data_IF_576159540815
#
_entry.id   IF_576159540815
#
_cell.length_a   1.000
_cell.length_b   1.000
_cell.length_c   1.000
_cell.angle_alpha   90.00
_cell.angle_beta   90.00
_cell.angle_gamma   90.00
#
_symmetry.space_group_name_H-M   'P 1'
#
loop_
_entity.id
_entity.type
_entity.pdbx_description
1 polymer ?
#
# COMPACT_ATOMS: atom_id res chain seq x y z
N UNK A 1 -22.27 -15.37 0.60
CA UNK A 1 -21.22 -15.20 1.13
C UNK A 1 -21.60 -14.66 2.72
N UNK A 2 -19.95 -15.41 3.81
CA UNK A 2 -20.80 -15.22 5.30
C UNK A 2 -19.78 -14.04 5.22
N UNK A 3 -18.44 -13.65 4.82
CA UNK A 3 -17.82 -12.15 5.52
C UNK A 3 -18.32 -11.13 4.63
N UNK A 4 -18.71 -10.10 5.56
CA UNK A 4 -19.55 -8.94 4.98
C UNK A 4 -18.48 -7.76 4.78
N UNK A 5 -17.29 -7.48 5.61
CA UNK A 5 -16.09 -6.65 6.54
C UNK A 5 -15.20 -7.47 6.81
N UNK A 6 -14.00 -6.88 7.63
CA UNK A 6 -12.90 -7.44 8.41
C UNK A 6 -13.10 -8.07 8.89
N UNK A 7 -14.44 -7.80 10.08
CA UNK A 7 -14.96 -8.06 11.19
C UNK A 7 -15.34 -9.78 11.28
N UNK A 8 -15.75 -9.42 10.39
CA UNK A 8 -16.19 -11.11 10.12
C UNK A 8 -15.32 -12.27 9.90
N UNK A 9 -13.68 -12.04 9.57
CA UNK A 9 -13.14 -12.64 9.53
C UNK A 9 -11.78 -13.29 10.84
N UNK A 10 -12.50 -12.44 11.98
CA UNK A 10 -12.17 -13.23 13.24
C UNK A 10 -12.05 -14.84 13.51
N UNK A 11 -11.77 -15.25 13.78
CA UNK A 11 -11.12 -16.64 14.11
C UNK A 11 -10.81 -17.34 12.85
N UNK A 12 -11.19 -17.04 11.86
CA UNK A 12 -10.56 -17.80 10.19
C UNK A 12 -9.48 -17.58 9.89
N UNK A 13 -8.63 -18.68 9.34
CA UNK A 13 -7.55 -18.65 8.70
C UNK A 13 -7.14 -17.14 7.65
N UNK A 14 -6.02 -16.65 7.92
CA UNK A 14 -5.63 -15.78 7.15
C UNK A 14 -4.15 -15.66 6.77
N UNK A 15 -3.58 -16.04 5.30
CA UNK A 15 -2.63 -15.97 4.39
C UNK A 15 -2.14 -14.52 4.72
N UNK A 16 -1.49 -13.90 5.04
CA UNK A 16 -0.32 -12.80 5.30
C UNK A 16 0.93 -12.81 4.80
N UNK A 17 1.41 -11.84 4.69
CA UNK A 17 3.13 -11.49 4.70
C UNK A 17 3.49 -11.24 5.69
N UNK A 18 5.31 -11.79 6.06
CA UNK A 18 5.58 -11.70 7.21
C UNK A 18 5.80 -9.66 7.40
N UNK A 19 5.87 -8.87 6.76
CA UNK A 19 6.20 -7.62 6.94
C UNK A 19 4.83 -6.99 7.30
N UNK A 20 3.45 -7.90 6.87
CA UNK A 20 2.49 -7.13 7.71
C UNK A 20 1.98 -7.49 9.01
N UNK A 21 2.45 -8.49 9.78
CA UNK A 21 2.79 -8.80 10.77
C UNK A 21 2.46 -7.70 11.97
N UNK A 22 4.33 -7.07 11.93
CA UNK A 22 4.35 -6.14 12.80
C UNK A 22 3.56 -4.57 12.33
N UNK A 23 2.54 -4.79 11.70
CA UNK A 23 2.00 -3.35 11.31
C UNK A 23 0.44 -3.40 11.01
N UNK A 24 -0.58 -4.29 10.20
CA UNK A 24 -1.34 -4.12 9.57
C UNK A 24 -2.25 -5.54 10.50
N UNK A 25 -1.40 -6.52 11.12
CA UNK A 25 -1.85 -7.39 11.72
C UNK A 25 -2.25 -6.81 13.47
N UNK A 26 -1.45 -6.05 13.65
CA UNK A 26 -1.52 -5.36 14.92
C UNK A 26 -2.62 -5.03 14.86
N UNK A 27 -3.31 -3.97 13.68
CA UNK A 27 -3.95 -2.77 13.87
C UNK A 27 -5.61 -4.13 14.10
N UNK A 28 -5.41 -4.75 12.87
CA UNK A 28 -6.68 -5.93 12.45
C UNK A 28 -6.89 -6.31 14.55
N UNK A 29 -5.51 -7.19 15.19
CA UNK A 29 -6.09 -7.40 16.50
C UNK A 29 -6.33 -6.43 17.48
N UNK A 30 -5.78 -5.31 17.72
CA UNK A 30 -6.43 -3.95 17.95
C UNK A 30 -8.02 -3.45 17.94
N UNK A 31 -8.38 -3.28 16.28
CA UNK A 31 -9.84 -3.14 16.14
C UNK A 31 -10.72 -3.97 16.16
N UNK A 32 -10.73 -5.45 15.89
CA UNK A 32 -11.50 -6.51 15.64
C UNK A 32 -11.54 -7.54 16.76
N UNK A 33 -10.19 -7.69 17.41
CA UNK A 33 -10.22 -8.92 18.45
C UNK A 33 -9.05 -10.11 17.63
N UNK A 34 -8.41 -9.84 16.70
CA UNK A 34 -7.95 -11.11 15.78
C UNK A 34 -6.54 -11.64 17.11
N UNK A 35 -6.24 -13.29 16.47
CA UNK A 35 -5.91 -13.99 17.22
C UNK A 35 -4.33 -14.39 16.32
N UNK A 36 -3.25 -14.20 17.18
CA UNK A 36 -2.20 -14.72 15.92
C UNK A 36 -2.36 -16.63 15.27
N UNK A 37 -3.40 -17.15 15.79
CA UNK A 37 -3.62 -18.19 15.83
C UNK A 37 -4.40 -18.73 14.39
N UNK A 38 -4.57 -16.75 13.77
CA UNK A 38 -5.40 -17.33 12.55
C UNK A 38 -4.74 -17.06 11.23
N UNK A 39 -3.22 -16.39 11.92
CA UNK A 39 -2.11 -16.05 10.37
C UNK A 39 -1.89 -17.36 9.93
N UNK A 40 -1.47 -17.35 8.68
CA UNK A 40 -0.87 -18.47 7.88
C UNK A 40 -0.22 -17.64 6.90
N UNK A 41 0.84 -18.79 6.37
CA UNK A 41 2.13 -18.06 5.36
C UNK A 41 1.43 -17.80 4.69
N UNK A 42 1.32 -16.14 3.98
CA UNK A 42 1.34 -16.15 2.36
C UNK A 42 3.06 -16.47 1.99
N UNK A 43 2.42 -17.06 0.78
CA UNK A 43 3.59 -17.58 -0.05
C UNK A 43 3.83 -17.25 -1.33
N UNK A 44 2.95 -15.88 -1.60
CA UNK A 44 3.59 -15.23 -2.64
C UNK A 44 2.99 -15.82 -4.10
N UNK A 45 2.29 -16.94 -3.98
CA UNK A 45 1.36 -18.13 -4.97
C UNK A 45 -0.25 -17.56 -4.67
N UNK A 46 -0.94 -17.54 -5.61
CA UNK A 46 -2.48 -17.45 -5.73
C UNK A 46 -3.34 -19.31 -5.72
N UNK A 47 -2.26 -20.22 -5.91
CA UNK A 47 -3.00 -21.41 -6.16
C UNK A 47 -3.49 -22.45 -4.75
N UNK A 48 -3.20 -21.33 -3.55
CA UNK A 48 -3.90 -22.10 -2.21
C UNK A 48 -5.46 -21.46 -2.24
N UNK A 49 -5.60 -20.23 -2.72
CA UNK A 49 -6.54 -19.36 -2.42
C UNK A 49 -7.26 -19.37 -4.01
N UNK A 50 -6.97 -20.31 -4.65
CA UNK A 50 -7.84 -20.47 -5.86
C UNK A 50 -8.70 -22.02 -5.82
N UNK A 51 -8.25 -22.81 -4.66
CA UNK A 51 -8.64 -23.94 -4.70
C UNK A 51 -9.39 -24.23 -3.34
N UNK A 52 -9.36 -22.94 -2.38
CA UNK A 52 -10.57 -23.08 -1.18
C UNK A 52 -11.11 -21.92 -1.22
N UNK A 53 -12.65 -22.07 -1.38
CA UNK A 53 -13.38 -20.94 -1.81
C UNK A 53 -13.90 -20.07 -0.04
N UNK A 54 -12.92 -20.75 0.61
CA UNK A 54 -13.58 -20.27 2.09
C UNK A 54 -11.98 -19.62 2.39
N UNK A 55 -11.11 -19.51 1.59
CA UNK A 55 -9.46 -18.93 1.86
C UNK A 55 -9.63 -17.43 2.02
N UNK A 56 -9.04 -16.89 2.68
CA UNK A 56 -8.89 -15.29 3.32
C UNK A 56 -7.23 -15.22 2.50
N UNK A 57 -6.99 -14.28 1.66
CA UNK A 57 -5.72 -13.65 1.59
C UNK A 57 -5.41 -12.61 1.47
N UNK A 58 -4.18 -11.50 1.91
CA UNK A 58 -3.72 -10.66 1.37
C UNK A 58 -3.44 -10.36 0.18
N UNK A 59 -3.72 -9.23 -0.49
CA UNK A 59 -2.93 -8.98 -1.51
C UNK A 59 -3.23 -7.48 -2.34
N UNK A 60 -2.56 -7.41 -3.07
CA UNK A 60 -2.14 -5.84 -3.80
C UNK A 60 -3.93 -5.74 -4.61
N UNK A 61 -4.34 -5.08 -4.81
CA UNK A 61 -5.95 -4.49 -5.67
C UNK A 61 -5.63 -4.65 -7.26
N UNK A 62 -4.19 -4.36 -7.51
CA UNK A 62 -4.02 -4.26 -8.51
C UNK A 62 -3.46 -5.12 -9.55
N UNK A 63 -2.87 -6.95 -8.63
CA UNK A 63 -2.88 -7.92 -9.20
C UNK A 63 -3.73 -9.18 -8.59
N UNK A 64 -3.92 -9.62 -7.75
CA UNK A 64 -4.54 -10.96 -6.93
C UNK A 64 -5.77 -10.70 -7.51
N UNK A 65 -6.75 -9.88 -7.54
CA UNK A 65 -8.51 -9.98 -8.08
C UNK A 65 -8.16 -10.59 -9.15
N UNK A 66 -7.51 -9.76 -10.13
CA UNK A 66 -7.89 -9.85 -11.75
C UNK A 66 -6.55 -11.22 -11.55
N UNK A 67 -5.50 -11.88 -11.17
CA UNK A 67 -5.28 -13.09 -11.12
C UNK A 67 -6.47 -14.18 -11.00
N UNK A 68 -6.92 -14.15 -10.16
CA UNK A 68 -8.47 -14.53 -9.63
C UNK A 68 -9.62 -14.87 -10.57
N UNK A 69 -10.24 -13.76 -10.76
CA UNK A 69 -11.34 -13.35 -11.72
C UNK A 69 -10.99 -14.07 -13.19
N UNK A 70 -9.72 -14.01 -13.13
CA UNK A 70 -9.15 -14.82 -15.16
C UNK A 70 -9.35 -16.04 -14.64
N UNK A 71 -9.13 -16.76 -13.41
CA UNK A 71 -8.63 -18.23 -13.41
C UNK A 71 -10.24 -18.77 -13.00
N UNK A 72 -10.96 -18.11 -12.28
CA UNK A 72 -12.35 -18.70 -11.47
C UNK A 72 -13.74 -18.26 -12.18
N UNK A 73 -13.44 -16.90 -13.27
CA UNK A 73 -14.70 -16.32 -14.37
C UNK A 73 -15.43 -15.91 -13.13
N UNK A 74 -15.15 -15.29 -12.18
CA UNK A 74 -15.71 -14.45 -11.53
C UNK A 74 -14.66 -13.51 -10.46
N UNK A 75 -14.90 -12.42 -10.05
CA UNK A 75 -14.10 -11.62 -9.12
C UNK A 75 -14.04 -12.10 -7.54
N UNK A 76 -13.37 -12.23 -6.52
CA UNK A 76 -12.84 -12.16 -5.20
C UNK A 76 -13.80 -11.71 -4.73
N UNK A 77 -14.20 -11.86 -3.58
CA UNK A 77 -14.46 -10.71 -2.55
C UNK A 77 -13.45 -9.76 -2.03
N UNK A 78 -13.26 -8.36 -2.28
CA UNK A 78 -12.27 -7.61 -1.82
C UNK A 78 -13.03 -6.52 -0.62
N UNK A 79 -11.72 -6.32 0.15
CA UNK A 79 -11.71 -5.74 1.25
C UNK A 79 -10.48 -4.58 1.82
N UNK A 80 -10.42 -3.64 1.33
CA UNK A 80 -9.67 -2.48 1.66
C UNK A 80 -9.51 -1.97 3.00
N UNK A 81 -8.30 -2.12 3.70
CA UNK A 81 -8.06 -1.53 4.60
C UNK A 81 -8.06 -0.19 4.95
N UNK A 82 -7.95 0.67 3.87
CA UNK A 82 -8.38 2.11 3.90
C UNK A 82 -9.97 2.42 4.31
N UNK A 83 -10.63 1.45 3.37
CA UNK A 83 -12.26 1.43 4.00
C UNK A 83 -12.77 1.38 5.13
N UNK A 84 -11.65 0.80 5.84
CA UNK A 84 -11.75 0.43 7.36
C UNK A 84 -10.85 1.45 8.33
N UNK A 85 -10.54 2.62 7.84
CA UNK A 85 -9.40 3.40 8.47
C UNK A 85 -8.47 2.91 8.89
N UNK A 86 -8.02 2.08 8.03
CA UNK A 86 -6.20 1.76 8.55
C UNK A 86 -5.58 3.45 8.33
N UNK A 87 -4.83 3.45 9.11
CA UNK A 87 -4.08 4.59 8.39
C UNK A 87 -2.66 4.83 8.29
N UNK A 88 -1.82 3.27 8.19
CA UNK A 88 -0.89 3.47 7.74
C UNK A 88 -0.84 3.86 5.98
N UNK A 89 0.51 4.33 5.47
CA UNK A 89 0.95 4.61 3.87
C UNK A 89 1.12 2.82 3.47
N UNK A 90 0.59 2.73 2.42
CA UNK A 90 1.04 1.24 1.83
C UNK A 90 2.43 0.84 1.05
N UNK A 91 2.87 2.48 0.30
CA UNK A 91 4.43 2.14 0.10
C UNK A 91 5.02 3.10 0.18
N UNK A 92 6.38 2.93 0.43
CA UNK A 92 6.96 4.38 1.14
C UNK A 92 8.57 4.41 0.39
N UNK A 93 9.19 5.48 -0.49
CA UNK A 93 10.61 5.70 -0.52
C UNK A 93 11.49 5.59 0.91
N UNK A 94 12.06 5.24 1.15
CA UNK A 94 12.99 5.08 2.39
C UNK A 94 14.35 5.41 2.12
N UNK A 95 14.64 6.25 2.81
CA UNK A 95 16.39 6.14 2.49
C UNK A 95 17.19 6.59 3.58
N UNK A 96 18.84 6.12 4.03
CA UNK A 96 19.14 6.02 4.91
C UNK A 96 19.85 6.91 5.90
N UNK A 97 19.47 7.43 6.79
CA UNK A 97 19.66 8.93 7.65
C UNK A 97 21.05 9.87 7.01
N UNK A 98 22.41 9.28 6.96
CA UNK A 98 23.10 9.09 6.49
C UNK A 98 23.78 9.75 5.34
N UNK A 99 22.80 9.23 4.28
CA UNK A 99 22.87 9.23 2.75
C UNK A 99 21.98 10.35 2.53
N UNK A 100 21.30 10.72 3.26
CA UNK A 100 20.09 12.03 3.37
C UNK A 100 21.12 13.45 3.92
N UNK A 101 21.91 12.97 4.99
CA UNK A 101 22.81 14.12 5.71
C UNK A 101 23.75 14.13 4.43
N UNK A 102 24.26 12.80 4.21
CA UNK A 102 25.83 13.17 3.18
C UNK A 102 25.53 13.85 1.76
N UNK A 103 24.44 13.19 1.10
CA UNK A 103 24.11 13.58 -0.27
C UNK A 103 22.87 14.02 -0.62
N UNK A 104 21.85 15.22 0.36
CA UNK A 104 20.65 15.60 0.11
C UNK A 104 20.32 15.79 -1.33
N UNK A 105 21.13 16.62 -2.31
CA UNK A 105 20.79 16.87 -3.68
C UNK A 105 20.42 15.17 -4.63
N UNK A 106 20.86 13.91 -4.19
CA UNK A 106 21.12 12.96 -4.60
C UNK A 106 19.55 12.36 -4.29
N UNK A 107 19.14 12.74 -2.91
CA UNK A 107 18.05 12.26 -2.70
C UNK A 107 16.86 12.92 -3.09
N UNK A 108 16.73 14.54 -3.38
CA UNK A 108 15.83 15.29 -3.86
C UNK A 108 15.62 14.65 -4.98
N UNK A 109 16.91 14.83 -5.76
CA UNK A 109 16.72 14.20 -7.35
C UNK A 109 16.18 12.98 -7.34
N UNK A 110 15.99 12.02 -6.46
CA UNK A 110 15.58 11.00 -7.00
C UNK A 110 14.09 10.82 -6.39
N UNK A 111 13.49 11.59 -5.51
CA UNK A 111 12.08 12.22 -5.32
C UNK A 111 11.35 12.72 -6.27
N UNK A 112 12.04 14.20 -6.71
CA UNK A 112 11.63 14.64 -7.82
C UNK A 112 11.30 13.80 -9.24
N UNK A 113 12.06 12.46 -9.28
CA UNK A 113 12.79 12.05 -10.68
C UNK A 113 11.38 10.91 -10.56
N UNK A 114 11.09 10.21 -9.27
CA UNK A 114 9.99 9.40 -9.02
C UNK A 114 8.35 10.30 -9.00
N UNK A 115 8.37 11.06 -8.21
CA UNK A 115 7.33 12.42 -8.47
C UNK A 115 6.49 12.12 -10.04
N UNK A 116 7.75 12.82 -10.86
CA UNK A 116 7.39 12.97 -12.22
C UNK A 116 7.00 11.54 -12.93
N UNK A 117 8.11 10.38 -12.59
CA UNK A 117 7.53 9.18 -13.47
C UNK A 117 6.24 9.17 -13.09
N UNK A 118 5.48 8.87 -12.34
CA UNK A 118 4.39 8.80 -11.41
C UNK A 118 3.29 9.60 -12.10
N UNK A 119 3.85 10.48 -12.27
CA UNK A 119 2.84 12.11 -12.85
C UNK A 119 2.60 11.77 -13.81
N UNK A 120 4.00 11.10 -15.35
CA UNK A 120 3.69 10.90 -16.45
C UNK A 120 2.70 9.72 -16.61
N UNK A 121 2.98 8.40 -15.62
CA UNK A 121 2.58 7.06 -16.01
C UNK A 121 1.45 7.04 -15.93
N UNK A 122 1.13 7.93 -14.69
CA UNK A 122 -0.67 8.18 -14.42
C UNK A 122 -1.50 9.32 -14.80
N UNK A 123 -0.94 10.56 -15.25
CA UNK A 123 -1.92 11.26 -16.19
C UNK A 123 -1.15 11.88 -17.57
N UNK A 124 -0.44 11.06 -18.18
CA UNK A 124 0.28 11.33 -19.63
C UNK A 124 0.24 9.62 -20.26
N UNK A 125 1.30 9.47 -21.14
CA UNK A 125 1.79 8.23 -21.35
C UNK A 125 2.17 7.25 -20.89
N UNK A 126 1.48 6.25 -20.40
CA UNK A 126 2.54 5.08 -19.73
C UNK A 126 3.69 4.03 -20.56
N UNK A 127 3.16 3.94 -21.57
CA UNK A 127 3.87 3.32 -22.61
C UNK A 127 5.28 2.92 -22.38
N UNK A 128 6.42 4.06 -22.28
CA UNK A 128 7.27 3.70 -21.97
C UNK A 128 7.38 3.31 -20.45
N UNK A 129 6.95 3.46 -19.62
CA UNK A 129 7.24 2.44 -18.49
C UNK A 129 6.51 1.08 -18.34
N UNK A 130 6.02 0.96 -19.25
CA UNK A 130 5.10 -0.13 -19.42
C UNK A 130 5.87 -1.26 -19.90
N UNK A 131 6.68 -0.80 -21.16
CA UNK A 131 8.03 -1.13 -21.85
C UNK A 131 9.08 -1.75 -20.87
N UNK A 132 9.56 -0.50 -19.96
CA UNK A 132 10.10 -1.02 -18.59
C UNK A 132 9.87 -2.63 -18.20
N UNK A 133 8.61 -2.22 -17.19
CA UNK A 133 7.97 -3.43 -16.65
C UNK A 133 7.91 -4.84 -17.21
N UNK A 134 7.35 -4.48 -18.60
CA UNK A 134 7.77 -5.66 -19.10
C UNK A 134 8.78 -6.01 -19.66
N UNK A 135 10.09 -5.71 -19.62
CA UNK A 135 10.81 -5.76 -19.71
C UNK A 135 11.71 -6.76 -18.76
N UNK A 136 11.12 -5.87 -17.66
CA UNK A 136 12.15 -6.57 -16.12
C UNK A 136 11.08 -7.67 -15.68
N UNK A 137 10.21 -7.98 -15.83
CA UNK A 137 8.76 -8.88 -15.70
C UNK A 137 8.26 -9.06 -16.80
N UNK A 138 8.51 -10.54 -17.16
CA UNK A 138 8.26 -10.96 -18.67
C UNK A 138 5.95 -11.60 -18.23
N UNK A 139 6.08 -11.55 -17.03
CA UNK A 139 4.76 -12.23 -16.47
C UNK A 139 3.89 -10.78 -16.55
N UNK A 140 4.12 -9.89 -16.36
CA UNK A 140 3.53 -8.71 -16.76
C UNK A 140 2.56 -8.20 -18.18
N UNK A 141 1.47 -9.26 -18.28
CA UNK A 141 0.71 -8.92 -19.56
C UNK A 141 -0.05 -7.82 -19.38
N UNK A 142 -0.26 -7.26 -21.07
CA UNK A 142 -0.55 -5.80 -21.49
C UNK A 142 -1.85 -5.79 -20.22
N UNK A 143 -2.94 -6.73 -20.53
CA UNK A 143 -4.23 -6.65 -19.24
C UNK A 143 -3.84 -6.62 -17.96
N UNK A 144 -2.89 -6.84 -17.45
CA UNK A 144 -2.47 -6.92 -16.34
C UNK A 144 -2.10 -5.36 -15.73
N UNK A 145 -1.22 -5.02 -16.71
CA UNK A 145 -1.09 -3.65 -16.54
C UNK A 145 -2.40 -2.24 -16.85
N UNK A 146 -2.66 -2.74 -17.68
CA UNK A 146 -4.08 -1.55 -17.44
C UNK A 146 -5.06 -1.58 -16.67
N UNK A 147 -5.26 -2.91 -16.16
CA UNK A 147 -6.34 -2.94 -14.97
C UNK A 147 -5.50 -2.25 -13.81
N UNK A 148 -4.40 -2.85 -13.69
CA UNK A 148 -3.84 -2.15 -12.32
C UNK A 148 -3.14 -0.57 -12.87
N UNK A 149 -3.11 -0.01 -13.68
CA UNK A 149 -3.36 1.80 -13.92
C UNK A 149 -4.67 2.16 -13.66
N UNK A 150 -5.75 1.55 -13.74
CA UNK A 150 -6.87 1.72 -13.87
C UNK A 150 -7.42 1.65 -12.33
N UNK A 151 -7.29 0.88 -11.70
CA UNK A 151 -7.08 0.66 -9.87
C UNK A 151 -6.63 1.22 -9.35
N UNK A 152 -5.21 1.70 -9.60
CA UNK A 152 -4.34 3.14 -9.30
C UNK A 152 -5.06 4.24 -9.18
N UNK A 153 -5.96 4.40 -10.04
CA UNK A 153 -6.93 5.69 -10.79
C UNK A 153 -7.77 5.74 -9.57
N UNK A 154 -8.54 4.63 -9.78
CA UNK A 154 -10.38 4.94 -9.28
C UNK A 154 -10.43 4.47 -7.94
N UNK A 155 -9.18 4.05 -7.13
CA UNK A 155 -9.08 3.63 -6.13
C UNK A 155 -8.30 5.36 -5.21
N UNK A 156 -7.66 5.76 -6.05
CA UNK A 156 -6.76 7.08 -5.50
C UNK A 156 -5.65 6.40 -4.63
N UNK A 157 -4.87 5.30 -5.13
CA UNK A 157 -4.02 5.12 -4.57
C UNK A 157 -2.44 5.95 -4.44
N UNK A 158 -2.49 6.41 -5.65
CA UNK A 158 -1.14 7.21 -5.33
C UNK A 158 -1.51 8.86 -5.30
N UNK A 159 -2.78 9.32 -5.68
CA UNK A 159 -3.33 10.54 -5.43
C UNK A 159 -4.28 10.19 -5.51
N UNK A 160 -4.34 11.59 -3.49
CA UNK A 160 -5.76 11.39 -3.36
C UNK A 160 -7.07 11.63 -4.13
N UNK A 161 -8.13 11.17 -3.37
CA UNK A 161 -9.40 11.70 -4.64
C UNK A 161 -9.65 13.54 -4.55
N UNK A 162 -9.85 14.07 -5.14
CA UNK A 162 -9.96 15.46 -5.66
C UNK A 162 -8.38 16.03 -5.88
N UNK A 163 -7.30 15.58 -5.27
CA UNK A 163 -5.99 15.83 -5.54
C UNK A 163 -5.39 16.16 -6.72
N UNK A 164 -4.34 17.01 -7.08
CA UNK A 164 -3.96 17.17 -8.54
C UNK A 164 -2.85 16.14 -8.18
N UNK A 165 -1.36 15.90 -9.86
CA UNK A 165 -0.55 14.69 -9.35
C UNK A 165 0.95 15.79 -8.88
N UNK A 166 0.46 17.11 -8.50
CA UNK A 166 1.20 17.65 -7.52
C UNK A 166 1.05 16.94 -5.91
N UNK A 167 0.28 16.14 -5.23
CA UNK A 167 -0.06 15.41 -4.24
C UNK A 167 0.87 14.33 -4.12
N UNK A 168 1.31 13.80 -5.57
CA UNK A 168 2.10 12.72 -5.37
C UNK A 168 3.46 12.45 -4.31
N UNK A 169 3.52 11.92 -3.55
CA UNK A 169 4.49 11.51 -2.41
C UNK A 169 4.29 12.45 -1.10
N UNK A 170 3.35 12.98 -1.45
CA UNK A 170 2.27 14.10 -0.28
C UNK A 170 2.31 13.04 0.51
N UNK A 171 2.40 13.38 2.54
CA UNK A 171 2.43 12.70 3.93
C UNK A 171 1.64 13.61 4.11
N UNK A 172 1.04 13.46 5.68
CA UNK A 172 -0.45 14.17 5.83
C UNK A 172 0.34 13.64 7.97
N UNK A 173 0.70 14.92 8.53
CA UNK A 173 1.37 14.63 9.77
C UNK A 173 0.01 14.29 10.75
N UNK A 174 -1.07 14.13 10.71
CA UNK A 174 -1.99 13.81 11.18
C UNK A 174 -2.31 12.51 10.93
N UNK A 175 -1.66 12.14 9.98
CA UNK A 175 -2.05 10.35 9.64
C UNK A 175 -1.18 9.32 9.96
N UNK A 176 0.03 10.36 10.33
CA UNK A 176 1.18 9.50 10.99
C UNK A 176 1.06 9.82 12.78
N UNK A 177 0.58 10.90 12.96
CA UNK A 177 0.03 10.75 14.41
C UNK A 177 -1.05 9.52 14.67
N UNK A 178 -2.13 9.42 13.35
CA UNK A 178 -3.38 8.51 13.87
C UNK A 178 -2.54 6.94 14.12
N UNK A 179 -1.37 6.97 13.13
CA UNK A 179 -0.76 5.52 13.66
C UNK A 179 0.29 5.63 14.67
N UNK A 180 1.05 6.32 14.63
CA UNK A 180 1.73 6.20 15.81
C UNK A 180 0.25 5.92 17.28
N UNK A 181 -0.92 6.53 17.30
CA UNK A 181 -1.87 6.48 18.56
C UNK A 181 -2.30 5.60 18.78
N UNK A 182 -2.36 4.36 17.65
CA UNK A 182 -2.78 3.04 17.73
C UNK A 182 -1.79 2.11 18.14
N UNK A 183 -0.60 2.50 17.17
CA UNK A 183 0.43 1.79 17.34
C UNK A 183 0.74 1.69 19.44
N UNK A 184 0.84 2.41 19.73
CA UNK A 184 1.20 3.09 21.10
C UNK A 184 -0.08 2.62 22.00
N UNK A 185 -1.43 2.06 21.70
CA UNK A 185 -2.18 2.05 22.35
C UNK A 185 -2.19 0.72 22.42
N UNK A 186 -1.52 -0.29 21.15
CA UNK A 186 -2.15 -1.52 21.62
C UNK A 186 0.02 -2.44 21.88
N UNK A 187 0.76 -1.12 22.34
CA UNK A 187 1.90 -2.12 23.43
C UNK A 187 2.69 -2.32 21.75
N UNK A 188 2.69 -1.97 20.82
CA UNK A 188 3.87 -2.39 19.84
C UNK A 188 4.60 -1.06 19.69
N UNK A 189 4.61 -0.17 20.04
CA UNK A 189 5.19 0.99 20.51
C UNK A 189 5.45 1.45 21.63
N UNK A 190 6.88 2.27 22.23
CA UNK A 190 6.91 2.87 23.42
C UNK A 190 5.82 4.41 23.35
N UNK A 191 5.11 4.63 24.65
CA UNK A 191 4.46 6.28 24.80
C UNK A 191 5.02 7.18 23.86
N UNK A 192 6.90 7.40 24.28
CA UNK A 192 7.68 8.20 24.05
C UNK A 192 8.53 7.89 22.73
N UNK A 193 8.42 7.01 22.04
CA UNK A 193 8.89 7.16 20.61
C UNK A 193 8.99 8.76 19.42
N UNK A 194 9.43 9.24 19.11
CA UNK A 194 9.28 10.39 17.89
C UNK A 194 9.41 9.67 16.91
N UNK A 195 7.62 9.58 16.87
CA UNK A 195 7.20 9.18 15.21
C UNK A 195 7.49 10.24 14.32
N UNK A 196 7.66 11.48 14.26
CA UNK A 196 7.84 12.90 13.63
C UNK A 196 9.19 12.75 12.94
N UNK A 197 9.96 11.80 13.84
CA UNK A 197 11.54 11.31 12.36
C UNK A 197 11.51 10.11 11.87
N UNK A 198 10.00 9.62 11.39
CA UNK A 198 10.29 8.93 10.76
C UNK A 198 10.12 9.11 9.22
N UNK A 199 9.62 10.48 9.03
CA UNK A 199 9.57 11.01 7.07
C UNK A 199 9.49 12.40 7.24
N UNK A 200 9.69 13.15 6.08
CA UNK A 200 9.80 14.33 6.10
C UNK A 200 9.45 14.95 4.89
N UNK A 201 9.17 15.64 4.45
CA UNK A 201 8.53 16.56 3.23
C UNK A 201 9.71 17.06 2.44
N UNK A 202 11.03 17.52 2.98
CA UNK A 202 12.11 18.60 2.63
C UNK A 202 12.40 18.13 1.06
N UNK A 203 12.00 16.97 1.08
CA UNK A 203 12.44 16.70 -1.01
C UNK A 203 11.50 16.55 -1.83
N UNK A 204 10.27 16.98 -1.43
CA UNK A 204 9.45 16.72 -2.69
C UNK A 204 9.44 18.48 -3.53
N UNK A 205 8.68 18.23 -4.55
CA UNK A 205 9.42 19.14 -5.26
C UNK A 205 8.48 20.32 -4.86
N UNK A 206 8.91 21.65 -5.44
CA UNK A 206 8.20 22.81 -4.84
C UNK A 206 7.02 22.99 -5.26
N UNK A 207 6.16 22.60 -6.36
CA UNK A 207 4.85 22.42 -6.67
C UNK A 207 4.10 21.96 -5.42
N UNK A 208 4.37 20.90 -4.68
CA UNK A 208 4.17 19.66 -4.06
C UNK A 208 3.75 20.71 -2.48
N UNK A 209 4.45 21.48 -1.83
CA UNK A 209 4.98 22.08 -0.71
C UNK A 209 3.87 23.31 -0.44
N UNK A 210 3.67 24.07 -1.54
CA UNK A 210 2.97 25.27 -1.27
C UNK A 210 1.33 25.37 -1.20
N UNK A 211 1.35 24.04 -0.74
CA UNK A 211 -0.30 23.81 -0.70
C UNK A 211 -0.89 22.79 0.76
N UNK A 212 0.54 22.38 1.21
CA UNK A 212 -0.11 22.13 3.09
C UNK A 212 -0.76 23.02 3.54
N UNK A 213 -2.08 22.96 3.87
CA UNK A 213 -2.39 23.96 4.80
C UNK A 213 -2.00 23.42 6.80
#
# INVERSE_FOLDING_TARGET
PDIKNLADMRGKPIMLADASIGAVWVWLKAKYGFEDRQIRKYTFNLAPFLVDAGAIQQGYLTSEPFMYERAMGHPPQIFLYADEGYPSYATLVMARNDLIAAKPELVRGFVAATAKGWRDYLFGDPAPGNALIKRDNPEMSEALIAQAIAKLKTHHIVVPEGAGADAIGQMQDARWQAFFDVMVAHGVYPPGLDYRAAYTRAFLPEAAMDRAP
#
